data_IF_374152043844
#
_entry.id   IF_374152043844
#
_cell.length_a   1.000
_cell.length_b   1.000
_cell.length_c   1.000
_cell.angle_alpha   90.00
_cell.angle_beta   90.00
_cell.angle_gamma   90.00
#
_symmetry.space_group_name_H-M   'P 1'
#
loop_
_entity.id
_entity.type
_entity.pdbx_description
1 polymer ?
#
# COMPACT_ATOMS: atom_id res chain seq x y z
N UNK A 1 -3.63 -0.18 32.56
CA UNK A 1 -3.82 1.42 31.58
C UNK A 1 -3.35 1.10 30.09
N UNK A 2 -5.28 0.86 29.53
CA UNK A 2 -5.44 0.53 28.06
C UNK A 2 -4.74 1.92 27.54
N UNK A 3 -3.46 1.94 26.95
CA UNK A 3 -3.31 3.14 25.79
C UNK A 3 -4.55 2.33 24.56
N UNK A 4 -5.19 3.77 24.28
CA UNK A 4 -6.01 3.76 22.93
C UNK A 4 -4.84 3.94 21.81
N UNK A 5 -4.69 3.05 21.34
CA UNK A 5 -3.69 3.39 20.39
C UNK A 5 -4.85 3.65 19.80
N UNK A 6 -4.58 5.03 18.64
CA UNK A 6 -5.12 5.93 18.01
C UNK A 6 -5.27 5.13 16.64
N UNK A 7 -6.77 4.75 15.98
CA UNK A 7 -6.15 4.35 14.12
C UNK A 7 -6.11 5.87 14.06
N UNK A 8 -5.07 5.74 12.96
CA UNK A 8 -4.91 7.34 12.18
C UNK A 8 -5.64 7.18 10.49
N UNK A 9 -6.73 7.86 10.41
CA UNK A 9 -7.40 7.99 8.97
C UNK A 9 -6.55 8.93 7.61
N UNK A 10 -6.39 8.80 6.86
CA UNK A 10 -6.10 9.62 5.83
C UNK A 10 -6.64 9.19 4.27
N UNK A 11 -7.07 10.08 3.85
CA UNK A 11 -7.35 10.19 2.64
C UNK A 11 -6.32 10.46 1.61
N UNK A 12 -6.28 9.21 0.71
CA UNK A 12 -5.36 9.05 -0.43
C UNK A 12 -5.80 8.59 -1.66
N UNK A 13 -5.17 8.55 -2.73
CA UNK A 13 -5.97 8.10 -3.68
C UNK A 13 -5.01 6.97 -4.73
N UNK A 14 -5.76 6.37 -5.44
CA UNK A 14 -5.50 5.43 -6.44
C UNK A 14 -5.92 5.34 -7.84
N UNK A 15 -4.90 4.76 -9.24
CA UNK A 15 -5.84 4.88 -9.68
C UNK A 15 -6.14 3.34 -10.49
N UNK A 16 -7.52 3.41 -11.43
CA UNK A 16 -8.05 1.81 -11.30
C UNK A 16 -8.00 2.19 -12.85
N UNK A 17 -8.37 0.93 -13.63
CA UNK A 17 -8.50 0.45 -14.71
C UNK A 17 -9.05 -0.39 -14.93
N UNK A 18 -10.02 -0.95 -13.52
CA UNK A 18 -11.19 -1.82 -13.81
C UNK A 18 -12.17 -1.55 -12.26
N UNK A 19 -13.05 -2.49 -12.13
CA UNK A 19 -13.71 -2.25 -11.17
C UNK A 19 -13.87 -3.77 -10.62
N UNK A 20 -13.07 -3.07 -9.15
CA UNK A 20 -13.26 -4.36 -8.07
C UNK A 20 -13.81 -4.16 -6.91
N UNK A 21 -13.95 -5.15 -5.85
CA UNK A 21 -14.75 -4.67 -4.62
C UNK A 21 -14.07 -4.77 -3.51
N UNK A 22 -12.59 -5.35 -3.36
CA UNK A 22 -11.36 -5.11 -2.70
C UNK A 22 -10.49 -5.23 -3.33
N UNK A 23 -8.60 -4.63 -3.19
CA UNK A 23 -8.03 -4.67 -3.36
C UNK A 23 -7.58 -6.40 -3.37
N UNK A 24 -6.72 -6.96 -4.08
CA UNK A 24 -5.82 -8.20 -3.78
C UNK A 24 -4.20 -7.52 -3.21
N UNK A 25 -4.47 -7.13 -2.14
CA UNK A 25 -3.07 -7.17 -1.22
C UNK A 25 -1.37 -8.29 -0.94
N UNK A 26 -2.32 -9.80 -1.48
CA UNK A 26 -1.42 -10.37 -1.12
C UNK A 26 -0.12 -10.34 -2.18
N UNK A 27 0.24 -9.81 -3.27
CA UNK A 27 1.21 -9.93 -3.83
C UNK A 27 2.11 -8.34 -3.87
N UNK A 28 3.43 -8.40 -4.08
CA UNK A 28 3.90 -7.10 -4.34
C UNK A 28 4.13 -6.54 -3.35
N UNK A 29 4.03 -6.61 -2.12
CA UNK A 29 3.70 -6.17 -0.36
C UNK A 29 2.93 -5.04 -0.14
N UNK A 30 1.60 -4.84 -1.34
CA UNK A 30 0.29 -4.47 -1.24
C UNK A 30 0.07 -3.39 -1.64
N UNK A 31 -1.42 -2.66 -1.97
CA UNK A 31 -1.51 -1.68 -2.46
C UNK A 31 -0.47 -0.27 -2.12
N UNK A 32 -0.91 0.67 -3.57
CA UNK A 32 0.11 1.79 -3.27
C UNK A 32 -0.80 3.31 -3.07
N UNK A 33 -0.44 3.90 -2.47
CA UNK A 33 -1.82 4.87 -2.38
C UNK A 33 -0.61 6.01 -2.56
N UNK A 34 -1.34 7.82 -3.24
CA UNK A 34 -0.60 8.63 -2.61
C UNK A 34 -1.56 9.66 -3.08
N UNK A 35 -1.09 11.03 -3.93
CA UNK A 35 -1.61 12.08 -4.42
C UNK A 35 -2.92 11.81 -5.50
N UNK A 36 -3.82 12.91 -5.60
CA UNK A 36 -4.34 12.38 -6.80
C UNK A 36 -3.71 12.93 -8.14
N UNK A 37 -2.56 13.43 -8.07
CA UNK A 37 -1.66 13.72 -9.17
C UNK A 37 -0.48 12.49 -9.55
N UNK A 38 -0.26 12.13 -7.98
CA UNK A 38 0.69 10.84 -8.56
C UNK A 38 -0.51 9.59 -8.94
N UNK A 39 -1.32 9.54 -8.46
CA UNK A 39 -2.41 8.59 -8.98
C UNK A 39 -2.38 8.40 -10.21
N UNK A 40 -2.92 10.08 -10.96
CA UNK A 40 -2.98 10.14 -12.43
C UNK A 40 -1.55 10.00 -13.15
N UNK A 41 -0.79 10.69 -12.62
CA UNK A 41 1.03 10.35 -13.17
C UNK A 41 0.76 8.97 -13.23
N UNK A 42 0.44 8.19 -12.81
CA UNK A 42 1.17 6.59 -12.77
C UNK A 42 -0.22 5.81 -13.55
N UNK A 43 -1.32 6.49 -13.88
CA UNK A 43 -2.10 5.64 -14.81
C UNK A 43 -1.67 6.18 -16.29
N UNK A 44 -1.18 7.22 -16.29
CA UNK A 44 -0.32 7.91 -17.70
C UNK A 44 0.51 6.32 -18.60
N UNK A 45 1.26 6.55 -17.18
CA UNK A 45 2.30 5.93 -17.44
C UNK A 45 1.90 4.24 -17.51
N UNK A 46 1.16 3.54 -16.96
CA UNK A 46 0.74 2.52 -17.25
C UNK A 46 -0.69 1.90 -17.97
N UNK A 47 -1.42 3.33 -18.07
CA UNK A 47 -2.39 2.55 -19.12
C UNK A 47 -3.00 3.30 -20.15
N UNK A 48 -1.78 4.85 -20.40
CA UNK A 48 -2.12 5.36 -21.32
C UNK A 48 -2.86 6.62 -20.55
N UNK A 49 -3.59 6.32 -19.19
CA UNK A 49 -4.60 7.34 -18.91
C UNK A 49 -6.27 6.74 -18.98
N UNK A 50 -5.67 5.52 -19.16
CA UNK A 50 -7.44 5.21 -19.52
C UNK A 50 -7.46 4.30 -18.21
N UNK A 51 -8.45 4.80 -17.70
CA UNK A 51 -8.69 4.24 -15.97
C UNK A 51 -9.61 5.85 -15.48
N UNK A 52 -9.93 5.52 -14.29
CA UNK A 52 -10.08 6.76 -13.30
C UNK A 52 -9.10 6.50 -11.58
N UNK A 53 -9.36 7.96 -11.25
CA UNK A 53 -8.20 8.00 -9.82
C UNK A 53 -9.58 8.00 -8.86
N UNK A 54 -9.42 7.55 -8.24
CA UNK A 54 -10.62 7.15 -6.79
C UNK A 54 -9.53 7.48 -5.74
N UNK A 55 -10.81 8.05 -4.65
CA UNK A 55 -10.40 8.38 -3.72
C UNK A 55 -10.83 7.39 -2.46
N UNK A 56 -9.89 6.86 -1.03
CA UNK A 56 -9.65 5.85 -0.21
C UNK A 56 -9.39 6.54 0.87
N UNK A 57 -10.33 6.19 1.86
CA UNK A 57 -9.86 6.54 3.24
C UNK A 57 -9.14 5.34 3.65
N UNK A 58 -7.77 5.49 4.47
CA UNK A 58 -6.88 4.59 4.47
C UNK A 58 -6.25 4.54 5.71
N UNK A 59 -6.87 3.44 6.77
CA UNK A 59 -6.83 3.11 8.26
C UNK A 59 -5.56 2.27 8.56
N UNK A 60 -4.75 2.88 9.69
CA UNK A 60 -3.65 2.20 10.11
C UNK A 60 -3.44 2.87 11.68
N UNK A 61 -2.38 1.93 12.25
CA UNK A 61 -2.01 2.28 13.34
C UNK A 61 0.01 2.83 13.64
N UNK A 62 0.41 2.17 12.88
CA UNK A 62 1.74 2.60 12.73
C UNK A 62 2.61 2.27 11.22
N UNK A 63 3.13 3.63 10.54
CA UNK A 63 3.61 3.36 9.39
C UNK A 63 5.39 3.65 9.71
N UNK A 64 5.66 2.78 8.97
CA UNK A 64 7.35 2.55 9.06
C UNK A 64 7.68 3.36 7.96
N UNK A 65 8.64 4.61 8.20
CA UNK A 65 8.69 5.34 6.79
C UNK A 65 10.09 5.00 6.40
N UNK A 66 10.10 4.77 4.94
CA UNK A 66 11.09 4.05 4.30
C UNK A 66 11.52 5.64 3.26
N UNK A 67 12.77 4.92 2.88
CA UNK A 67 13.04 5.85 1.14
C UNK A 67 12.09 5.49 0.14
N UNK A 68 11.94 6.37 -0.85
CA UNK A 68 11.44 5.68 -2.50
C UNK A 68 12.20 4.75 -3.06
N UNK A 69 11.96 3.65 -3.16
CA UNK A 69 12.89 2.84 -4.17
C UNK A 69 13.24 2.58 -5.52
N UNK A 70 12.32 3.63 -5.95
CA UNK A 70 12.34 3.47 -7.51
C UNK A 70 11.32 2.22 -7.91
N UNK A 71 11.99 1.65 -7.43
CA UNK A 71 11.88 -0.22 -7.98
C UNK A 71 11.91 -0.91 -6.71
N UNK A 72 9.76 -1.24 -6.57
CA UNK A 72 9.48 -2.14 -5.27
C UNK A 72 9.65 -3.33 -5.64
N UNK A 73 10.53 -3.65 -6.03
CA UNK A 73 11.50 -5.83 -6.06
C UNK A 73 11.98 -5.86 -5.11
N UNK A 74 11.62 -7.17 -4.81
CA UNK A 74 11.76 -8.02 -3.69
C UNK A 74 13.22 -7.38 -2.87
N UNK A 75 14.36 -7.88 -3.75
CA UNK A 75 15.68 -7.94 -3.06
C UNK A 75 15.85 -6.26 -2.36
N UNK A 76 15.29 -5.39 -3.65
CA UNK A 76 15.27 -3.84 -3.08
C UNK A 76 14.95 -3.04 -1.68
N UNK A 77 13.24 -3.94 -1.18
CA UNK A 77 12.34 -4.11 -0.25
C UNK A 77 13.33 -4.71 1.03
N UNK A 78 13.79 -5.87 1.03
CA UNK A 78 14.50 -6.81 1.91
C UNK A 78 15.96 -5.79 2.19
N UNK A 79 16.19 -5.31 1.38
CA UNK A 79 17.82 -4.35 1.57
C UNK A 79 17.38 -3.56 2.86
N UNK A 80 16.30 -2.23 2.34
CA UNK A 80 15.17 -1.20 3.02
C UNK A 80 15.25 -1.93 4.68
N UNK A 81 14.58 -2.76 4.45
CA UNK A 81 13.94 -3.11 6.01
C UNK A 81 14.79 -3.87 6.60
N UNK A 82 16.07 -4.07 6.10
CA UNK A 82 17.38 -4.82 6.88
C UNK A 82 18.13 -2.96 7.50
N UNK A 83 18.05 -2.14 6.86
CA UNK A 83 18.59 -0.81 6.85
C UNK A 83 18.30 -0.25 8.33
N UNK A 84 16.80 -0.58 8.09
CA UNK A 84 15.87 0.06 9.33
C UNK A 84 16.00 -0.80 10.40
N UNK A 85 16.63 -1.90 10.50
CA UNK A 85 16.68 -2.85 11.55
C UNK A 85 15.65 -3.49 11.47
N UNK A 86 14.45 -3.68 10.75
CA UNK A 86 13.13 -4.46 10.52
C UNK A 86 13.19 -6.12 10.27
N UNK A 87 15.03 -6.25 9.49
CA UNK A 87 15.33 -7.79 9.40
C UNK A 87 16.28 -7.58 9.41
N UNK A 88 16.83 -8.80 10.67
CA UNK A 88 18.30 -9.43 10.34
C UNK A 88 18.52 -10.39 8.91
N UNK A 89 19.92 -10.51 9.48
CA UNK A 89 20.39 -10.65 7.96
C UNK A 89 19.99 -12.63 7.95
N UNK A 90 20.06 -13.05 8.79
CA UNK A 90 19.18 -14.44 8.87
C UNK A 90 17.65 -14.44 8.67
N UNK A 91 16.87 -13.29 8.83
CA UNK A 91 15.75 -13.36 8.30
C UNK A 91 16.04 -12.79 6.74
N UNK A 92 17.14 -11.83 6.40
CA UNK A 92 16.55 -11.55 5.00
C UNK A 92 17.09 -12.91 4.27
N UNK A 93 17.28 -13.70 4.51
CA UNK A 93 18.00 -15.41 4.15
C UNK A 93 16.75 -16.28 3.75
N UNK A 94 16.25 -15.75 4.86
CA UNK A 94 14.60 -16.92 5.30
C UNK A 94 14.06 -16.23 4.02
N UNK A 95 13.51 -14.84 4.22
CA UNK A 95 12.56 -14.16 3.06
C UNK A 95 13.53 -14.59 1.58
N UNK A 96 14.17 -14.66 1.34
CA UNK A 96 14.51 -15.30 0.08
C UNK A 96 14.40 -16.60 0.08
N UNK A 97 14.59 -17.75 0.74
CA UNK A 97 14.23 -18.95 1.20
C UNK A 97 12.43 -18.55 0.67
N UNK A 98 11.28 -18.28 1.20
CA UNK A 98 10.30 -17.92 1.32
C UNK A 98 9.71 -17.62 -0.33
N UNK A 99 10.43 -16.54 -0.94
CA UNK A 99 10.31 -16.37 -2.18
C UNK A 99 10.75 -16.92 -2.97
N UNK A 100 11.47 -17.98 -2.87
CA UNK A 100 11.73 -19.02 -3.82
C UNK A 100 10.94 -20.21 -4.11
N UNK A 101 9.91 -20.35 -3.09
CA UNK A 101 8.70 -21.05 -2.87
C UNK A 101 7.98 -20.08 -3.86
N UNK A 102 7.57 -19.05 -3.26
CA UNK A 102 6.85 -18.30 -4.50
C UNK A 102 6.64 -16.74 -4.13
N UNK A 103 6.20 -15.89 -5.12
CA UNK A 103 6.15 -14.46 -4.28
C UNK A 103 5.20 -14.55 -3.45
N UNK A 104 3.72 -14.90 -3.35
CA UNK A 104 3.13 -14.61 -2.21
C UNK A 104 3.66 -15.32 -0.94
N UNK A 105 4.54 -16.04 -0.89
CA UNK A 105 5.41 -16.94 0.39
C UNK A 105 6.53 -15.77 0.88
N UNK A 106 6.83 -15.19 0.09
CA UNK A 106 7.72 -14.05 0.18
C UNK A 106 7.61 -12.59 0.39
N UNK A 107 5.91 -12.09 0.07
CA UNK A 107 5.66 -11.48 0.17
C UNK A 107 5.09 -11.35 1.66
N UNK A 108 4.04 -12.72 2.07
CA UNK A 108 3.82 -13.41 3.56
C UNK A 108 4.74 -12.82 4.59
N UNK A 109 5.61 -13.40 3.99
CA UNK A 109 7.01 -13.28 4.74
C UNK A 109 7.47 -11.57 5.46
N UNK A 110 7.35 -11.03 4.84
CA UNK A 110 7.74 -9.20 4.74
C UNK A 110 6.53 -8.66 5.35
N UNK A 111 5.97 -8.79 4.65
CA UNK A 111 4.08 -8.41 5.86
C UNK A 111 4.77 -8.81 7.45
N UNK A 112 4.53 -10.20 7.71
CA UNK A 112 4.77 -10.27 8.85
C UNK A 112 5.71 -10.22 9.73
N UNK A 113 6.81 -9.49 9.06
CA UNK A 113 8.39 -9.44 9.88
C UNK A 113 7.79 -7.85 10.26
N UNK A 114 7.24 -6.84 9.46
CA UNK A 114 6.59 -5.55 9.68
C UNK A 114 5.84 -5.67 10.90
N UNK A 115 4.42 -6.54 10.37
CA UNK A 115 3.39 -6.58 11.78
C UNK A 115 4.47 -6.97 13.12
N UNK A 116 5.28 -7.70 12.93
CA UNK A 116 6.45 -8.04 14.03
C UNK A 116 6.92 -7.32 14.84
N UNK A 117 7.12 -6.51 13.82
CA UNK A 117 8.18 -5.16 14.09
C UNK A 117 7.18 -3.91 14.59
N UNK A 118 5.99 -4.19 14.86
CA UNK A 118 4.82 -2.87 15.13
C UNK A 118 4.56 -2.21 14.05
N UNK A 119 4.45 -2.12 12.67
CA UNK A 119 3.98 -1.42 11.69
C UNK A 119 3.01 -2.49 10.62
N UNK A 120 1.96 -1.25 9.96
CA UNK A 120 0.99 -2.18 9.73
C UNK A 120 1.10 -1.00 8.02
N UNK A 121 1.69 -0.10 8.00
CA UNK A 121 1.53 0.28 6.93
C UNK A 121 2.97 0.80 6.40
N UNK A 122 3.78 0.90 4.79
CA UNK A 122 5.00 1.65 4.68
C UNK A 122 4.43 3.33 3.87
N UNK A 123 4.82 4.28 4.45
CA UNK A 123 5.12 5.26 4.19
C UNK A 123 6.69 6.08 3.31
N UNK A 124 6.53 6.80 2.43
CA UNK A 124 7.73 7.51 1.63
C UNK A 124 7.14 8.60 1.12
N UNK A 125 8.13 9.49 0.63
CA UNK A 125 8.50 10.71 0.08
C UNK A 125 8.46 10.52 -1.74
N UNK A 126 7.52 11.12 -2.36
CA UNK A 126 7.53 9.86 -3.52
C UNK A 126 8.47 10.74 -4.16
N UNK A 127 9.57 10.44 -5.27
CA UNK A 127 10.24 10.87 -5.92
C UNK A 127 10.15 10.63 -7.64
N UNK A 128 9.36 10.53 -7.97
CA UNK A 128 8.58 10.56 -9.36
C UNK A 128 7.06 10.99 -10.12
N UNK A 129 6.32 10.57 -9.46
CA UNK A 129 4.77 11.18 -10.04
C UNK A 129 4.23 12.25 -9.34
N UNK A 130 4.78 12.29 -7.93
CA UNK A 130 4.64 13.80 -7.57
C UNK A 130 5.50 14.21 -6.46
N UNK A 131 6.90 14.27 -7.31
CA UNK A 131 7.77 14.41 -6.55
C UNK A 131 7.82 15.85 -5.15
N UNK A 132 7.87 15.00 -3.86
CA UNK A 132 7.91 15.53 -3.12
C UNK A 132 6.67 15.27 -1.91
N UNK A 133 5.85 14.44 -2.68
CA UNK A 133 4.45 14.13 -2.10
C UNK A 133 4.70 13.04 -0.99
N UNK A 134 3.53 12.77 -0.43
CA UNK A 134 3.73 11.59 0.89
C UNK A 134 3.31 10.48 0.06
N UNK A 135 3.25 9.25 -0.49
CA UNK A 135 2.91 8.03 -0.23
C UNK A 135 2.71 6.93 -0.10
N UNK A 136 2.03 6.00 0.44
CA UNK A 136 1.78 4.73 1.14
C UNK A 136 1.30 3.45 0.76
N UNK A 137 2.38 2.09 0.82
CA UNK A 137 1.59 1.14 0.97
C UNK A 137 1.10 0.44 1.91
N UNK A 138 0.10 0.02 1.71
CA UNK A 138 -0.62 -0.51 2.52
C UNK A 138 -0.97 -2.22 2.35
N UNK A 139 -0.75 -2.27 3.65
CA UNK A 139 -0.57 -3.80 3.54
C UNK A 139 -1.88 -4.64 3.06
N UNK A 140 -2.59 -4.55 4.41
CA UNK A 140 -3.72 -5.31 4.47
C UNK A 140 -5.24 -4.45 3.69
N UNK A 141 -6.01 -5.09 3.09
CA UNK A 141 -7.88 -4.65 2.47
C UNK A 141 -8.13 -4.35 3.13
N UNK A 142 -8.12 -4.68 4.72
CA UNK A 142 -9.37 -4.18 5.66
C UNK A 142 -9.03 -2.78 5.87
N UNK A 143 -7.45 -2.37 5.58
CA UNK A 143 -7.29 -0.95 5.88
C UNK A 143 -7.79 0.01 4.93
N UNK A 144 -8.42 -0.33 3.53
CA UNK A 144 -8.55 0.79 2.76
C UNK A 144 -10.30 0.43 2.74
N UNK A 145 -11.00 1.78 3.23
CA UNK A 145 -12.24 1.75 2.54
C UNK A 145 -12.80 3.01 1.48
N UNK A 146 -12.90 2.68 0.67
CA UNK A 146 -13.30 3.65 -0.73
C UNK A 146 -14.21 5.35 0.14
N UNK A 147 -13.57 6.27 -0.11
CA UNK A 147 -14.35 7.42 -0.14
C UNK A 147 -16.35 7.03 -0.77
N UNK A 148 -16.05 7.16 -1.57
CA UNK A 148 -17.09 6.32 -2.51
C UNK A 148 -18.08 5.43 -2.50
N UNK A 149 -18.47 5.22 -1.20
CA UNK A 149 -19.95 4.17 -1.23
C UNK A 149 -20.90 5.33 -2.09
N UNK A 150 -21.56 5.01 -3.19
CA UNK A 150 -22.78 4.96 -3.82
C UNK A 150 -23.66 4.52 -2.71
N UNK A 151 -23.93 5.08 -1.56
CA UNK A 151 -24.87 5.50 -0.57
C UNK A 151 -25.25 6.38 -0.49
N UNK A 152 -26.26 6.56 -1.95
CA UNK A 152 -27.13 7.48 -2.27
C UNK A 152 -27.13 7.48 -3.85
N UNK A 153 -27.69 6.44 -4.74
CA UNK A 153 -29.03 6.50 -5.48
C UNK A 153 -30.18 6.57 -4.88
N UNK A 154 -30.80 8.19 -4.49
CA UNK A 154 -32.38 7.88 -4.30
C UNK A 154 -32.61 6.51 -5.21
N UNK A 155 -33.76 5.72 -4.82
CA UNK A 155 -33.83 5.22 -5.31
C UNK A 155 -35.03 6.06 -6.47
N UNK A 156 -34.47 6.02 -7.56
CA UNK A 156 -35.94 6.81 -8.16
C UNK A 156 -37.14 5.77 -8.52
N UNK A 157 -37.98 6.03 -7.59
CA UNK A 157 -39.34 5.86 -8.14
C UNK A 157 -39.48 6.99 -9.84
N UNK A 158 -39.22 6.56 -10.96
CA UNK A 158 -40.05 7.23 -11.55
C UNK A 158 -41.27 6.43 -12.26
N UNK A 159 -42.21 7.40 -12.63
CA UNK A 159 -43.40 6.31 -13.22
C UNK A 159 -43.31 5.67 -14.67
#
# INVERSE_FOLDING_TARGET
MPHHNRDMAIRLFHGTTEQFDAFDTSCMLGAHFGTAAAAEARLRDVAGGQGEVREYEITFQNALEIVDLGTWKFPSVLRELRSKGVLSAAQVDAAYEANNRSDAAGSAFVKDALRAAGYDALRYSNLVEDAGSESFIVLEAEQITPCDDNASRPSMCRP
#
